data_IF_973851085004
#
_entry.id   IF_973851085004
#
_cell.length_a   1.000
_cell.length_b   1.000
_cell.length_c   1.000
_cell.angle_alpha   90.00
_cell.angle_beta   90.00
_cell.angle_gamma   90.00
#
_symmetry.space_group_name_H-M   'P 1'
#
loop_
_entity.id
_entity.type
_entity.pdbx_description
1 polymer ?
#
# COMPACT_ATOMS: atom_id res chain seq x y z
N UNK A 1 -7.13 18.51 -16.63
CA UNK A 1 -5.68 19.29 -16.84
C UNK A 1 -5.14 19.27 -15.45
N UNK A 2 -3.55 19.44 -15.72
CA UNK A 2 -3.15 20.12 -14.00
C UNK A 2 -2.62 21.51 -14.64
N UNK A 3 -3.24 21.99 -13.38
CA UNK A 3 -3.40 23.74 -13.24
C UNK A 3 -2.12 24.24 -11.94
N UNK A 4 -1.35 24.90 -12.75
CA UNK A 4 -0.38 25.89 -11.49
C UNK A 4 -1.16 26.77 -10.78
N UNK A 5 -1.04 27.11 -9.40
CA UNK A 5 -1.85 28.34 -9.38
C UNK A 5 -0.24 29.18 -9.16
N UNK A 6 -1.09 30.32 -8.71
CA UNK A 6 -0.36 31.29 -8.51
C UNK A 6 1.01 31.10 -7.50
N UNK A 7 2.37 31.71 -8.01
CA UNK A 7 3.66 31.54 -6.95
C UNK A 7 3.38 32.48 -6.08
N UNK A 8 3.53 31.79 -4.89
CA UNK A 8 3.81 32.32 -3.44
C UNK A 8 4.95 32.50 -3.38
N UNK A 9 5.58 34.04 -2.71
CA UNK A 9 6.59 33.91 -2.19
C UNK A 9 6.43 34.52 -0.36
N UNK A 10 7.13 32.69 -0.20
CA UNK A 10 7.32 33.32 1.45
C UNK A 10 8.60 34.26 1.84
N UNK A 11 8.35 35.25 3.22
CA UNK A 11 9.57 35.74 3.72
C UNK A 11 10.78 35.56 3.30
N UNK A 12 11.10 34.31 3.58
CA UNK A 12 12.27 33.21 3.68
C UNK A 12 12.85 33.36 1.87
N UNK A 13 12.40 34.24 1.46
CA UNK A 13 12.72 33.80 -0.61
C UNK A 13 12.56 32.55 -1.19
N UNK A 14 11.77 31.54 -0.83
CA UNK A 14 11.10 30.05 -1.05
C UNK A 14 10.12 30.42 -1.80
N UNK A 15 9.73 30.06 -3.08
CA UNK A 15 9.04 30.23 -4.22
C UNK A 15 8.07 28.97 -3.83
N UNK A 16 6.51 28.81 -3.20
CA UNK A 16 5.79 28.08 -3.61
C UNK A 16 5.10 27.85 -4.52
N UNK A 17 4.68 26.85 -5.51
CA UNK A 17 3.82 26.67 -6.78
C UNK A 17 2.32 25.53 -6.40
N UNK A 18 1.87 25.78 -6.17
CA UNK A 18 0.34 24.97 -5.72
C UNK A 18 0.34 24.26 -7.43
N UNK A 19 0.30 22.40 -7.51
CA UNK A 19 -0.58 21.74 -8.47
C UNK A 19 -1.63 21.39 -8.05
N UNK A 20 -2.89 22.12 -8.78
CA UNK A 20 -4.46 21.70 -8.54
C UNK A 20 -4.27 20.36 -9.81
N UNK A 21 -5.74 19.46 -9.41
CA UNK A 21 -5.79 18.85 -11.67
C UNK A 21 -7.56 19.22 -11.16
N UNK A 22 -7.42 19.73 -12.17
CA UNK A 22 -8.70 20.36 -12.45
C UNK A 22 -10.37 18.94 -12.38
N UNK A 23 -11.15 19.35 -11.84
CA UNK A 23 -12.15 18.33 -11.30
C UNK A 23 -12.95 18.19 -13.38
N UNK A 24 -13.79 17.20 -13.23
CA UNK A 24 -14.79 16.64 -14.43
C UNK A 24 -15.88 17.70 -14.50
N UNK A 25 -16.12 18.64 -15.24
CA UNK A 25 -17.18 18.70 -15.81
C UNK A 25 -18.26 20.22 -14.32
N UNK A 26 -16.65 20.86 -14.32
CA UNK A 26 -17.02 21.96 -13.36
C UNK A 26 -16.67 21.52 -11.71
N UNK A 27 -16.76 20.49 -11.45
CA UNK A 27 -16.35 19.67 -10.22
C UNK A 27 -15.52 20.25 -9.51
N UNK A 28 -15.18 20.45 -8.04
CA UNK A 28 -13.96 20.87 -7.22
C UNK A 28 -12.94 20.68 -8.07
N UNK A 29 -12.14 21.42 -7.99
CA UNK A 29 -10.35 20.87 -8.49
C UNK A 29 -10.05 19.96 -7.33
N UNK A 30 -9.08 18.85 -7.32
CA UNK A 30 -8.12 18.48 -6.58
C UNK A 30 -6.78 18.68 -6.10
N UNK A 31 -6.45 18.91 -5.15
CA UNK A 31 -5.05 19.29 -4.38
C UNK A 31 -4.17 18.18 -5.15
N UNK A 32 -2.95 17.94 -5.77
CA UNK A 32 -2.15 17.12 -6.13
C UNK A 32 -0.81 17.33 -5.39
N UNK A 33 -0.40 18.65 -5.19
CA UNK A 33 0.69 18.50 -4.49
C UNK A 33 1.16 20.31 -4.90
N UNK A 34 2.24 20.42 -4.41
CA UNK A 34 2.96 21.64 -3.98
C UNK A 34 4.95 21.53 -4.47
N UNK A 35 5.07 22.21 -5.72
CA UNK A 35 6.40 22.30 -5.69
C UNK A 35 7.19 23.57 -4.52
N UNK A 36 7.97 23.19 -3.63
CA UNK A 36 9.01 24.43 -2.83
C UNK A 36 10.52 24.46 -3.68
N UNK A 37 10.67 25.83 -4.31
CA UNK A 37 11.38 26.21 -4.68
C UNK A 37 12.49 26.88 -3.73
N UNK A 38 13.57 27.21 -3.31
CA UNK A 38 14.94 27.64 -2.58
C UNK A 38 15.94 28.16 -3.44
N UNK A 39 16.97 28.14 -2.60
CA UNK A 39 18.27 28.12 -3.06
C UNK A 39 18.83 27.01 -3.34
N UNK A 40 18.48 25.70 -2.52
CA UNK A 40 18.93 24.83 -2.67
C UNK A 40 18.22 23.48 -3.81
N UNK A 41 17.63 24.12 -4.16
CA UNK A 41 16.77 23.51 -5.38
C UNK A 41 15.10 23.38 -5.34
N UNK A 42 14.73 22.47 -5.99
CA UNK A 42 13.05 22.24 -6.58
C UNK A 42 12.81 20.89 -5.16
N UNK A 43 11.85 21.10 -4.64
CA UNK A 43 11.20 19.71 -3.81
C UNK A 43 9.98 19.76 -4.33
N UNK A 44 9.42 18.47 -4.26
CA UNK A 44 7.73 18.16 -5.02
C UNK A 44 7.33 17.45 -3.35
N UNK A 45 6.13 18.26 -2.61
CA UNK A 45 5.57 17.47 -1.77
C UNK A 45 4.13 17.54 -1.98
N UNK A 46 3.86 16.11 -2.30
CA UNK A 46 2.68 15.64 -2.59
C UNK A 46 2.12 15.56 -1.67
N UNK A 47 -0.01 15.82 -1.96
CA UNK A 47 -1.16 16.48 -1.56
C UNK A 47 -1.98 14.68 -1.27
N UNK A 48 -1.16 13.98 -0.15
CA UNK A 48 -1.31 12.80 -0.47
C UNK A 48 -2.54 12.63 0.82
N UNK A 49 -3.13 11.50 1.02
CA UNK A 49 -3.62 11.32 2.38
C UNK A 49 -3.23 10.39 2.80
N UNK A 50 -2.25 10.15 3.65
CA UNK A 50 -0.97 8.96 4.02
C UNK A 50 -1.87 8.01 5.00
N UNK A 51 -2.77 8.74 6.14
CA UNK A 51 -3.47 7.97 6.58
C UNK A 51 -4.86 7.28 6.16
N UNK A 52 -5.37 7.11 4.62
CA UNK A 52 -6.06 6.40 3.97
C UNK A 52 -4.99 5.30 3.35
N UNK A 53 -3.67 5.68 2.84
CA UNK A 53 -2.73 4.68 2.09
C UNK A 53 -2.32 4.08 3.35
N UNK A 54 -2.20 4.37 4.29
CA UNK A 54 -1.87 3.03 5.71
C UNK A 54 -2.92 2.22 6.08
N UNK A 55 -4.35 2.87 6.25
CA UNK A 55 -5.73 2.51 6.37
C UNK A 55 -5.95 1.26 5.03
N UNK A 56 -5.70 1.56 4.17
CA UNK A 56 -5.95 0.40 3.07
C UNK A 56 -4.69 -0.92 3.08
N UNK A 57 -3.70 -0.33 3.27
CA UNK A 57 -2.51 -1.65 3.47
C UNK A 57 -2.48 -2.34 4.79
N UNK A 58 -3.44 -1.66 6.09
CA UNK A 58 -3.08 -2.89 7.31
C UNK A 58 -4.44 -3.09 6.95
N UNK A 59 -5.39 -2.98 6.59
CA UNK A 59 -6.78 -3.75 6.11
C UNK A 59 -6.73 -5.24 5.44
N UNK A 60 -5.67 -4.59 4.06
CA UNK A 60 -5.53 -5.51 2.95
C UNK A 60 -4.30 -7.13 3.75
N UNK A 61 -3.36 -6.47 4.44
CA UNK A 61 -2.78 -7.37 5.29
C UNK A 61 -3.04 -7.97 6.51
N UNK A 62 -4.17 -7.49 7.19
CA UNK A 62 -5.17 -8.09 7.85
C UNK A 62 -5.90 -9.04 7.61
N UNK A 63 -6.55 -9.13 6.69
CA UNK A 63 -7.64 -10.06 5.39
C UNK A 63 -6.51 -11.17 4.85
N UNK A 64 -5.46 -10.98 4.91
CA UNK A 64 -4.54 -12.14 3.67
C UNK A 64 -3.69 -12.77 5.00
N UNK A 65 -3.38 -12.39 6.10
CA UNK A 65 -3.71 -12.71 7.51
C UNK A 65 -4.31 -13.72 7.95
N UNK A 66 -5.79 -13.61 8.42
CA UNK A 66 -6.72 -14.12 8.19
C UNK A 66 -7.16 -14.98 7.48
N UNK A 67 -6.68 -15.44 6.18
CA UNK A 67 -7.15 -16.30 5.65
C UNK A 67 -6.06 -17.30 5.71
N UNK A 68 -4.66 -16.89 5.71
CA UNK A 68 -3.57 -17.58 5.61
C UNK A 68 -3.99 -18.37 6.80
N UNK A 69 -4.13 -17.68 8.28
CA UNK A 69 -4.38 -18.51 9.60
C UNK A 69 -5.83 -19.49 9.65
N UNK A 70 -7.15 -19.18 9.11
CA UNK A 70 -7.72 -20.19 8.35
C UNK A 70 -7.76 -20.96 7.37
N UNK A 71 -6.64 -20.92 6.58
CA UNK A 71 -6.05 -21.94 5.80
C UNK A 71 -5.23 -23.17 6.70
N UNK A 72 -4.49 -22.28 7.42
CA UNK A 72 -3.68 -23.49 8.88
C UNK A 72 -4.77 -24.19 9.23
N UNK A 73 -5.75 -23.44 9.67
CA UNK A 73 -6.77 -24.64 10.62
C UNK A 73 -7.45 -25.13 9.96
N UNK A 74 -7.53 -25.28 8.62
CA UNK A 74 -8.85 -25.63 7.59
C UNK A 74 -7.72 -26.87 6.94
N UNK A 75 -6.36 -26.77 7.03
CA UNK A 75 -5.26 -27.71 6.03
C UNK A 75 -3.92 -27.50 6.82
N UNK A 76 -3.92 -27.78 8.02
CA UNK A 76 -2.62 -27.38 8.53
C UNK A 76 -1.79 -27.95 7.07
N UNK A 77 -0.24 -27.54 7.37
CA UNK A 77 1.04 -27.87 6.58
C UNK A 77 1.57 -29.01 6.75
N UNK A 78 0.85 -29.54 8.10
CA UNK A 78 1.67 -30.97 8.65
C UNK A 78 1.22 -32.22 8.20
N UNK A 79 1.76 -33.08 8.43
CA UNK A 79 1.20 -34.44 7.85
C UNK A 79 0.22 -34.34 8.79
N UNK A 80 -0.86 -35.23 8.20
CA UNK A 80 -2.13 -36.32 9.06
C UNK A 80 -1.64 -36.60 10.00
N UNK A 81 -1.22 -36.71 11.44
CA UNK A 81 -0.79 -37.35 12.82
C UNK A 81 -1.62 -38.43 13.33
N UNK A 82 -2.86 -38.79 12.00
CA UNK A 82 -3.96 -40.26 12.27
C UNK A 82 -3.02 -41.36 12.69
N UNK A 83 -3.20 -41.78 13.22
CA UNK A 83 -2.37 -43.81 13.22
C UNK A 83 -2.43 -44.66 11.54
N UNK A 84 -3.37 -43.91 10.84
CA UNK A 84 -3.61 -44.38 10.12
C UNK A 84 -3.07 -44.21 8.44
N UNK A 85 -3.15 -42.40 8.79
CA UNK A 85 -1.98 -42.04 7.60
C UNK A 85 -0.62 -42.02 7.35
N UNK A 86 -0.17 -42.19 9.05
CA UNK A 86 1.08 -42.29 9.53
C UNK A 86 1.75 -43.93 9.05
N UNK A 87 1.37 -45.20 9.38
CA UNK A 87 1.46 -45.85 8.82
C UNK A 87 1.88 -46.14 7.24
N UNK A 88 0.59 -45.70 6.71
CA UNK A 88 0.88 -45.14 4.97
C UNK A 88 1.63 -44.47 4.59
N UNK A 89 2.15 -43.49 5.07
CA UNK A 89 3.49 -42.83 5.02
C UNK A 89 4.99 -43.51 4.90
N UNK A 90 4.65 -44.25 5.88
CA UNK A 90 5.87 -45.04 6.29
C UNK A 90 5.91 -46.24 5.26
N UNK A 91 4.81 -46.74 4.86
CA UNK A 91 4.31 -47.79 4.09
C UNK A 91 5.07 -47.18 2.39
N UNK A 92 4.90 -45.91 2.09
CA UNK A 92 5.11 -45.02 0.87
C UNK A 92 6.44 -44.53 1.17
N UNK A 93 7.01 -44.50 1.99
CA UNK A 93 8.37 -43.86 1.66
C UNK A 93 9.55 -45.21 1.77
N UNK A 94 9.01 -46.46 2.33
CA UNK A 94 10.14 -47.61 2.12
C UNK A 94 9.82 -48.20 0.75
N UNK A 95 8.53 -47.79 -0.03
CA UNK A 95 8.29 -48.18 -1.48
C UNK A 95 9.57 -47.02 -2.58
N UNK A 96 9.51 -45.41 -1.86
CA UNK A 96 10.71 -44.88 -2.95
C UNK A 96 11.77 -45.47 -2.14
N UNK A 97 12.69 -46.17 -1.19
CA UNK A 97 13.64 -46.22 -1.57
C UNK A 97 14.08 -47.97 -2.39
#
# INVERSE_FOLDING_TARGET
MLVFGEPYETASGTVLVTVTRQGRRGGPGRAVGLYTINADGVTWTPAVDQGRISLVAVCTGLVAAAFSTLAMVRRPPWPNLTERAMIAQAESAKRRR
#
